data_IF_678550507610
#
_entry.id   IF_678550507610
#
_cell.length_a   1.000
_cell.length_b   1.000
_cell.length_c   1.000
_cell.angle_alpha   90.00
_cell.angle_beta   90.00
_cell.angle_gamma   90.00
#
_symmetry.space_group_name_H-M   'P 1'
#
loop_
_entity.id
_entity.type
_entity.pdbx_description
1 polymer ?
#
# COMPACT_ATOMS: atom_id res chain seq x y z
N UNK A 1 13.17 -1.04 -9.38
CA UNK A 1 14.82 -0.04 -9.35
C UNK A 1 14.63 0.67 -8.18
N UNK A 2 15.80 1.24 -8.32
CA UNK A 2 15.82 2.46 -7.24
C UNK A 2 16.77 3.13 -7.67
N UNK A 3 16.31 4.58 -7.01
CA UNK A 3 17.17 5.51 -7.25
C UNK A 3 17.18 6.74 -5.72
N UNK A 4 18.11 6.72 -5.49
CA UNK A 4 18.74 7.03 -4.40
C UNK A 4 19.18 8.75 -3.76
N UNK A 5 17.87 9.34 -4.52
CA UNK A 5 17.60 10.86 -4.35
C UNK A 5 16.99 11.20 -2.53
N UNK A 6 17.17 12.03 -2.15
CA UNK A 6 16.91 12.24 -0.73
C UNK A 6 15.00 13.51 -0.72
N UNK A 7 14.35 12.55 -0.80
CA UNK A 7 13.77 11.18 -0.36
C UNK A 7 13.85 10.31 -1.56
N UNK A 8 13.93 8.98 -0.99
CA UNK A 8 14.70 7.88 -2.60
C UNK A 8 13.44 7.56 -3.22
N UNK A 9 13.50 7.11 -4.40
CA UNK A 9 12.33 6.67 -5.44
C UNK A 9 12.91 4.94 -5.92
N UNK A 10 11.92 4.26 -5.33
CA UNK A 10 12.12 2.61 -5.83
C UNK A 10 10.44 2.58 -6.34
N UNK A 11 10.83 1.83 -7.33
CA UNK A 11 9.55 0.95 -8.32
C UNK A 11 9.85 -0.33 -8.27
N UNK A 12 8.69 -1.61 -8.59
CA UNK A 12 8.65 -3.09 -9.24
C UNK A 12 7.64 -3.09 -9.85
N UNK A 13 7.83 -3.73 -10.77
CA UNK A 13 6.18 -4.19 -11.60
C UNK A 13 5.60 -2.94 -12.91
N UNK A 14 4.74 -3.55 -12.96
CA UNK A 14 4.06 -2.32 -14.10
C UNK A 14 3.84 -1.63 -13.46
N UNK A 15 4.17 0.09 -14.63
CA UNK A 15 3.27 1.23 -14.52
C UNK A 15 1.62 1.18 -14.72
N UNK A 16 0.86 2.14 -14.38
CA UNK A 16 -0.93 2.18 -14.72
C UNK A 16 -1.02 2.13 -16.03
N UNK A 17 0.13 3.36 -16.55
CA UNK A 17 0.22 3.57 -17.96
C UNK A 17 0.77 1.94 -19.27
N UNK A 18 1.24 0.95 -18.07
CA UNK A 18 1.58 -0.14 -19.28
C UNK A 18 0.39 -1.20 -19.47
N UNK A 19 -0.44 -1.22 -17.70
CA UNK A 19 -1.19 -1.94 -17.77
C UNK A 19 -2.56 -1.20 -18.60
N UNK A 20 -2.58 -0.06 -18.75
CA UNK A 20 -3.61 0.43 -19.68
C UNK A 20 -3.63 0.11 -21.02
N UNK A 21 -2.45 -0.24 -21.11
CA UNK A 21 -2.13 0.00 -23.02
C UNK A 21 -2.00 -1.83 -23.30
N UNK A 22 -2.18 -2.76 -22.01
CA UNK A 22 -2.15 -4.31 -22.21
C UNK A 22 -4.04 -4.40 -21.71
N UNK A 23 -4.80 -2.98 -21.65
CA UNK A 23 -6.29 -3.04 -21.51
C UNK A 23 -6.58 -3.71 -20.05
N UNK A 24 -5.54 -3.81 -19.00
CA UNK A 24 -6.05 -4.43 -17.90
C UNK A 24 -6.25 -3.48 -16.98
N UNK A 25 -7.39 -3.79 -16.47
CA UNK A 25 -8.28 -2.82 -15.61
C UNK A 25 -7.67 -2.79 -13.96
N UNK A 26 -6.95 -1.73 -13.11
CA UNK A 26 -6.62 -1.18 -12.51
C UNK A 26 -7.12 -0.91 -11.36
N UNK A 27 -6.56 -0.95 -9.74
CA UNK A 27 -7.28 -0.33 -8.81
C UNK A 27 -5.72 0.32 -7.84
N UNK A 28 -5.95 1.23 -7.62
CA UNK A 28 -4.49 1.85 -7.26
C UNK A 28 -4.74 2.39 -5.58
N UNK A 29 -3.82 1.64 -4.73
CA UNK A 29 -4.01 1.83 -3.22
C UNK A 29 -2.88 2.54 -3.06
N UNK A 30 -3.00 3.65 -2.43
CA UNK A 30 -1.95 4.63 -1.43
C UNK A 30 -1.62 5.56 -0.12
N UNK A 31 -1.12 5.65 0.00
CA UNK A 31 -0.85 5.91 1.13
C UNK A 31 0.53 7.14 1.72
N UNK A 32 -0.19 8.20 1.82
CA UNK A 32 1.05 9.54 2.27
C UNK A 32 2.25 9.34 3.57
N UNK A 33 2.80 10.09 3.63
CA UNK A 33 3.94 9.89 4.85
C UNK A 33 3.58 10.71 5.51
N UNK A 34 2.28 11.90 5.49
CA UNK A 34 2.15 12.65 6.46
C UNK A 34 1.26 12.23 7.44
N UNK A 35 0.36 10.76 7.12
CA UNK A 35 -0.10 9.66 7.98
C UNK A 35 0.82 9.03 8.87
N UNK A 36 1.54 8.55 8.67
CA UNK A 36 2.59 7.50 8.94
C UNK A 36 3.60 8.17 10.17
N UNK A 37 3.31 7.47 11.14
CA UNK A 37 3.68 8.07 12.88
C UNK A 37 5.37 7.71 12.88
N UNK A 38 6.10 7.03 12.44
CA UNK A 38 7.59 6.75 12.42
C UNK A 38 7.81 8.09 11.43
N UNK A 39 7.57 8.20 10.40
CA UNK A 39 7.59 9.53 9.28
C UNK A 39 7.28 10.71 9.99
N UNK A 40 6.11 11.15 10.99
CA UNK A 40 6.28 11.76 11.72
C UNK A 40 7.17 12.80 12.64
N UNK A 41 7.54 11.54 13.24
CA UNK A 41 8.42 11.01 14.30
C UNK A 41 9.69 11.77 14.03
N UNK A 42 10.18 11.40 12.55
CA UNK A 42 11.39 11.53 12.33
C UNK A 42 11.60 13.62 11.25
N UNK A 43 10.63 13.80 11.49
CA UNK A 43 10.17 15.23 10.52
C UNK A 43 10.29 14.88 9.45
N UNK A 44 10.27 13.48 8.00
CA UNK A 44 10.10 13.34 7.24
C UNK A 44 9.04 13.05 6.76
N UNK A 45 7.84 13.58 5.85
CA UNK A 45 6.72 13.40 5.83
C UNK A 45 6.15 13.58 4.42
N UNK A 46 7.51 14.04 3.69
CA UNK A 46 7.12 14.20 2.06
C UNK A 46 7.38 12.47 1.39
N UNK A 47 6.40 12.39 0.61
CA UNK A 47 6.19 11.45 -0.05
C UNK A 47 5.01 10.20 -0.17
N UNK A 48 5.38 9.26 -0.60
CA UNK A 48 3.98 7.94 -0.35
C UNK A 48 4.26 6.49 -0.55
N UNK A 49 3.67 5.82 -0.30
CA UNK A 49 3.60 4.51 -0.84
C UNK A 49 2.24 3.72 -1.75
N UNK A 50 2.62 3.42 -3.05
CA UNK A 50 1.27 3.10 -4.09
C UNK A 50 1.40 2.12 -4.74
N UNK A 51 0.20 1.12 -4.20
CA UNK A 51 0.51 -0.26 -5.13
C UNK A 51 -0.44 -0.27 -5.77
N UNK A 52 -0.17 -0.97 -7.06
CA UNK A 52 -1.10 -1.32 -8.32
C UNK A 52 -1.88 -2.50 -8.28
N UNK A 53 -2.76 -2.63 -8.41
CA UNK A 53 -3.80 -4.06 -8.24
C UNK A 53 -4.50 -4.17 -9.18
N UNK A 54 -4.76 -5.46 -9.79
CA UNK A 54 -5.40 -5.76 -11.08
C UNK A 54 -6.93 -5.73 -10.64
N UNK A 55 -7.54 -4.60 -10.91
CA UNK A 55 -9.56 -5.01 -10.08
C UNK A 55 -10.39 -6.28 -10.67
N UNK A 56 -10.89 -6.44 -9.48
CA UNK A 56 -11.41 -7.52 -8.97
C UNK A 56 -10.81 -8.46 -8.31
N UNK A 57 -9.47 -8.45 -8.43
CA UNK A 57 -8.84 -9.58 -7.48
C UNK A 57 -7.75 -8.48 -6.56
N UNK A 58 -6.43 -9.37 -5.75
CA UNK A 58 -5.61 -9.03 -4.91
C UNK A 58 -4.43 -9.48 -5.79
N UNK A 59 -4.25 -9.50 -6.98
CA UNK A 59 -2.55 -9.64 -7.61
C UNK A 59 -2.07 -8.10 -7.79
N UNK A 60 -1.37 -8.24 -7.57
CA UNK A 60 -0.18 -7.40 -7.44
C UNK A 60 0.53 -7.02 -8.43
N UNK A 61 0.21 -5.82 -9.54
CA UNK A 61 0.84 -5.45 -10.47
C UNK A 61 2.46 -4.89 -10.34
N UNK A 62 2.28 -4.01 -9.65
CA UNK A 62 3.58 -2.86 -9.64
C UNK A 62 3.06 -2.03 -8.10
N UNK A 63 4.16 -1.43 -7.85
CA UNK A 63 4.42 -0.96 -6.71
C UNK A 63 5.23 0.74 -6.95
N UNK A 64 5.53 1.62 -6.56
CA UNK A 64 6.04 3.18 -5.96
C UNK A 64 5.94 3.35 -5.18
N UNK A 65 7.19 3.46 -4.42
CA UNK A 65 7.72 3.97 -3.09
C UNK A 65 8.52 5.39 -2.95
N UNK A 66 7.67 6.79 -2.53
CA UNK A 66 8.57 7.88 -2.31
C UNK A 66 8.57 7.88 -0.53
N UNK A 67 10.02 7.26 -0.36
CA UNK A 67 10.43 7.71 0.79
C UNK A 67 12.00 7.36 1.73
N UNK A 68 12.32 7.97 2.77
CA UNK A 68 13.41 7.33 3.39
C UNK A 68 13.54 6.06 2.96
N UNK A 69 14.53 5.30 2.71
CA UNK A 69 14.52 3.93 2.48
C UNK A 69 14.24 3.31 1.69
N UNK A 70 13.24 3.72 0.93
CA UNK A 70 12.31 2.95 -0.35
C UNK A 70 12.89 1.83 -0.80
N UNK A 71 14.31 1.95 -1.39
CA UNK A 71 15.32 1.07 -1.82
C UNK A 71 14.89 -0.55 -0.91
N UNK A 72 14.78 -0.25 0.19
CA UNK A 72 14.52 -1.80 1.65
C UNK A 72 13.10 -1.86 1.43
N UNK A 73 12.28 -0.85 1.62
CA UNK A 73 10.74 -1.20 1.35
C UNK A 73 10.25 -1.77 0.32
N UNK A 74 10.79 -1.57 -1.16
CA UNK A 74 10.12 -2.14 -2.13
C UNK A 74 10.66 -3.36 -2.04
N UNK A 75 11.23 -4.03 -1.59
CA UNK A 75 11.78 -5.51 -1.40
C UNK A 75 10.66 -6.44 -1.40
N UNK A 76 10.04 -6.08 -0.15
CA UNK A 76 9.03 -6.47 0.37
C UNK A 76 7.65 -6.82 -0.60
N UNK A 77 7.58 -5.95 -1.93
CA UNK A 77 6.93 -6.04 -2.46
C UNK A 77 7.10 -6.63 -3.90
N UNK A 78 8.46 -6.67 -3.82
CA UNK A 78 8.95 -7.52 -5.10
C UNK A 78 8.89 -8.88 -4.55
N UNK A 79 9.52 -9.02 -3.76
CA UNK A 79 9.07 -10.74 -3.64
C UNK A 79 7.91 -11.15 -3.51
N UNK A 80 6.58 -10.46 -2.84
CA UNK A 80 5.26 -10.62 -3.50
C UNK A 80 4.91 -10.68 -4.82
N UNK A 81 5.41 -10.17 -5.43
CA UNK A 81 5.04 -9.94 -7.12
C UNK A 81 5.77 -11.04 -7.20
N UNK A 82 6.96 -11.55 -7.57
CA UNK A 82 7.32 -13.03 -7.92
C UNK A 82 7.06 -14.18 -7.19
N UNK A 83 6.33 -14.28 -6.01
CA UNK A 83 5.86 -15.09 -5.22
C UNK A 83 4.34 -15.25 -5.78
N UNK A 84 4.28 -13.99 -6.45
CA UNK A 84 2.47 -14.54 -6.48
C UNK A 84 1.40 -14.21 -5.58
N UNK A 85 2.09 -13.41 -4.18
CA UNK A 85 1.25 -13.20 -3.21
C UNK A 85 0.55 -12.27 -3.59
N UNK A 86 -0.56 -12.21 -2.88
CA UNK A 86 -1.79 -11.21 -2.99
C UNK A 86 -1.74 -9.92 -2.07
N UNK A 87 -2.18 -8.98 -2.23
CA UNK A 87 -2.34 -7.80 -1.52
C UNK A 87 -2.63 -8.36 -0.31
N UNK A 88 -3.79 -9.17 0.13
CA UNK A 88 -4.92 -9.50 1.30
C UNK A 88 -3.44 -9.96 2.06
N UNK A 89 -2.41 -11.01 1.34
CA UNK A 89 -1.60 -11.42 2.22
C UNK A 89 -0.55 -10.29 3.06
N UNK A 90 -0.73 -9.41 2.56
CA UNK A 90 0.36 -8.62 2.82
C UNK A 90 -0.61 -7.53 4.03
N UNK A 91 -1.96 -7.02 3.77
CA UNK A 91 -2.44 -7.02 4.86
C UNK A 91 -3.04 -7.36 6.04
N UNK A 92 -3.23 -8.76 5.95
CA UNK A 92 -2.47 -9.74 7.34
C UNK A 92 -1.63 -10.06 7.68
N UNK A 93 -0.69 -9.36 7.54
CA UNK A 93 0.55 -9.62 8.11
C UNK A 93 1.06 -8.46 9.07
N UNK A 94 1.47 -8.79 10.07
CA UNK A 94 1.72 -8.26 10.96
C UNK A 94 2.62 -7.22 10.99
N UNK A 95 2.83 -5.71 10.43
CA UNK A 95 4.27 -5.25 10.28
C UNK A 95 4.78 -4.11 12.00
N UNK A 96 5.72 -4.65 11.67
CA UNK A 96 6.51 -3.96 12.93
C UNK A 96 5.91 -2.36 13.07
N UNK A 97 5.68 -1.64 14.80
CA UNK A 97 5.34 -0.50 14.84
C UNK A 97 6.77 0.07 15.41
N UNK A 98 6.82 1.56 15.78
CA UNK A 98 6.78 2.49 14.47
C UNK A 98 7.83 2.40 12.98
N UNK A 99 7.23 1.91 12.09
CA UNK A 99 8.02 1.94 10.81
C UNK A 99 7.75 2.66 9.63
N UNK A 100 8.59 3.24 8.80
CA UNK A 100 8.20 4.03 7.66
C UNK A 100 7.74 3.10 7.05
N UNK A 101 7.79 1.76 7.09
CA UNK A 101 7.40 0.59 6.17
C UNK A 101 6.10 0.56 5.95
N UNK A 102 4.91 0.87 7.28
CA UNK A 102 3.88 0.90 7.86
C UNK A 102 3.29 1.68 6.73
N UNK A 103 4.02 2.77 5.87
CA UNK A 103 2.83 2.79 4.49
C UNK A 103 2.37 2.09 3.66
N UNK A 104 3.44 0.76 3.40
CA UNK A 104 2.61 -0.20 2.44
C UNK A 104 1.30 -0.60 3.39
N UNK A 105 1.49 -1.01 5.10
CA UNK A 105 0.58 -1.58 5.90
C UNK A 105 -0.80 -0.65 5.61
N UNK A 106 -0.77 0.50 5.78
CA UNK A 106 -1.45 1.63 5.71
C UNK A 106 -2.51 1.57 4.29
N UNK A 107 -1.81 1.42 3.34
CA UNK A 107 -2.15 1.46 1.41
C UNK A 107 -2.85 -0.08 1.87
N UNK A 108 -2.74 -1.08 2.25
CA UNK A 108 -3.41 -1.73 2.57
C UNK A 108 -4.78 -1.63 3.24
N UNK A 109 -4.67 -0.90 3.97
CA UNK A 109 -6.25 -0.87 4.88
C UNK A 109 -7.17 0.06 3.67
N UNK A 110 -7.18 0.45 2.61
CA UNK A 110 -7.85 1.36 1.92
C UNK A 110 -8.01 0.05 1.10
N UNK A 111 -7.48 -0.89 0.63
CA UNK A 111 -7.73 -2.14 0.07
C UNK A 111 -8.90 -2.89 1.28
N UNK A 112 -8.48 -3.51 2.10
CA UNK A 112 -9.42 -3.19 3.55
C UNK A 112 -11.10 -2.98 3.09
N UNK A 113 -10.76 -1.67 3.27
CA UNK A 113 -12.44 -0.63 3.37
C UNK A 113 -13.15 -0.59 1.83
N UNK A 114 -12.24 -0.97 0.83
CA UNK A 114 -12.82 -1.33 -0.36
C UNK A 114 -13.74 -2.60 -0.37
N UNK A 115 -13.54 -3.83 0.40
CA UNK A 115 -13.99 -4.87 0.45
C UNK A 115 -15.21 -5.19 1.48
N UNK A 116 -15.43 -3.88 2.14
CA UNK A 116 -16.02 -4.51 3.48
C UNK A 116 -18.13 -3.90 2.73
N UNK A 117 -18.78 -5.30 2.62
CA UNK A 117 -19.73 -5.82 2.29
C UNK A 117 -21.24 -4.54 2.63
N UNK A 118 -21.84 -4.03 2.25
CA UNK A 118 -22.81 -3.37 2.99
C UNK A 118 -23.21 -3.64 4.43
N UNK A 119 -23.47 -5.10 4.23
CA UNK A 119 -24.20 -5.48 5.61
C UNK A 119 -23.07 -5.41 6.46
N UNK A 120 -21.72 -5.55 6.71
CA UNK A 120 -20.54 -5.21 7.37
C UNK A 120 -20.25 -3.50 7.69
N UNK A 121 -20.59 -2.93 6.45
CA UNK A 121 -20.18 -1.16 7.20
C UNK A 121 -21.46 -1.05 7.87
N UNK A 122 -22.66 -1.80 7.91
CA UNK A 122 -23.78 -1.81 8.68
C UNK A 122 -23.28 -1.78 10.65
N UNK A 123 -23.32 -3.01 10.63
CA UNK A 123 -22.91 -3.48 11.82
C UNK A 123 -21.63 -2.93 12.39
N UNK A 124 -20.61 -2.21 11.60
CA UNK A 124 -19.52 -1.75 11.88
C UNK A 124 -20.13 -0.28 12.32
N UNK A 125 -20.75 0.65 11.94
CA UNK A 125 -21.44 2.03 12.46
C UNK A 125 -22.20 1.49 13.33
N UNK A 126 -23.12 0.35 13.47
CA UNK A 126 -24.23 0.36 14.83
C UNK A 126 -22.91 0.21 15.95
N UNK A 127 -22.05 -1.17 15.91
CA UNK A 127 -21.03 -1.00 16.71
C UNK A 127 -20.40 0.37 17.57
N UNK A 128 -19.79 1.07 16.61
CA UNK A 128 -19.31 2.48 16.83
C UNK A 128 -19.74 3.79 17.60
N UNK A 129 -21.09 2.95 17.02
CA UNK A 129 -22.81 4.14 17.56
C UNK A 129 -22.85 3.72 19.47
N UNK A 130 -22.63 2.62 19.72
CA UNK A 130 -22.86 2.03 20.83
C UNK A 130 -21.78 2.11 21.57
N UNK A 131 -21.01 2.41 21.26
CA UNK A 131 -19.04 2.63 22.01
C UNK A 131 -19.21 3.89 22.19
N UNK A 132 -19.61 4.66 21.94
CA UNK A 132 -20.03 6.24 21.87
C UNK A 132 -20.69 6.68 23.13
#
# INVERSE_FOLDING_TARGET
WCTYTDPEIAHTGMYEHEAAKKGIKTTTFMQTLEDVDRSITDGRTEGFAKILVKRGSDTILGATIVAPHAGEMISGITLAIVGKVGLRTIARTIHPYPTVAEAIKKATDAYNRSRLTPLTKSILRLVFRLRR
#
